data_IF_853788873759
#
_entry.id   IF_853788873759
#
_cell.length_a   1.000
_cell.length_b   1.000
_cell.length_c   1.000
_cell.angle_alpha   90.00
_cell.angle_beta   90.00
_cell.angle_gamma   90.00
#
_symmetry.space_group_name_H-M   'P 1'
#
loop_
_entity.id
_entity.type
_entity.pdbx_description
1 polymer ?
#
# COMPACT_ATOMS: atom_id res chain seq x y z
N UNK A 1 -18.26 27.30 9.11
CA UNK A 1 -17.58 26.48 8.26
C UNK A 1 -17.10 24.80 9.38
N UNK A 2 -17.90 23.74 9.07
CA UNK A 2 -17.06 22.89 9.85
C UNK A 2 -15.52 22.68 10.13
N UNK A 3 -14.96 23.12 11.37
CA UNK A 3 -13.61 22.60 12.01
C UNK A 3 -12.99 21.37 11.52
N UNK A 4 -12.11 21.09 10.82
CA UNK A 4 -12.03 19.99 10.02
C UNK A 4 -10.88 19.57 11.06
N UNK A 5 -11.64 18.49 12.00
CA UNK A 5 -10.21 18.18 13.22
C UNK A 5 -9.31 16.94 12.59
N UNK A 6 -8.10 16.97 11.96
CA UNK A 6 -7.69 16.19 11.69
C UNK A 6 -7.60 14.83 12.07
N UNK A 7 -7.40 14.78 13.26
CA UNK A 7 -7.74 13.39 14.48
C UNK A 7 -9.08 12.54 14.09
N UNK A 8 -9.85 13.24 13.55
CA UNK A 8 -11.07 12.32 13.06
C UNK A 8 -11.38 11.06 11.90
N UNK A 9 -10.66 11.70 11.21
CA UNK A 9 -10.51 11.05 10.18
C UNK A 9 -9.59 9.13 10.90
N UNK A 10 -8.20 9.49 11.49
CA UNK A 10 -7.66 8.41 12.25
C UNK A 10 -8.69 7.70 13.19
N UNK A 11 -9.64 8.62 13.99
CA UNK A 11 -10.40 7.90 15.04
C UNK A 11 -11.40 6.95 14.11
N UNK A 12 -11.62 7.40 13.07
CA UNK A 12 -12.79 6.89 12.36
C UNK A 12 -11.86 5.40 11.71
N UNK A 13 -11.26 5.63 11.03
CA UNK A 13 -10.27 4.20 10.77
C UNK A 13 -9.52 3.27 11.51
N UNK A 14 -9.69 3.72 12.87
CA UNK A 14 -9.29 3.23 14.39
C UNK A 14 -10.45 2.34 14.18
N UNK A 15 -11.81 3.13 14.84
CA UNK A 15 -12.77 2.58 15.08
C UNK A 15 -13.52 1.30 13.79
N UNK A 16 -13.49 1.56 12.69
CA UNK A 16 -13.89 0.91 11.31
C UNK A 16 -13.14 -0.17 11.68
N UNK A 17 -11.68 -0.28 12.45
CA UNK A 17 -10.81 -1.55 12.00
C UNK A 17 -11.13 -2.33 13.03
N UNK A 18 -11.03 -1.88 14.46
CA UNK A 18 -11.57 -2.71 15.47
C UNK A 18 -13.00 -3.37 15.29
N UNK A 19 -14.01 -2.57 14.72
CA UNK A 19 -15.57 -3.40 14.33
C UNK A 19 -15.34 -4.27 13.28
N UNK A 20 -14.84 -4.59 12.23
CA UNK A 20 -14.49 -4.95 11.35
C UNK A 20 -13.46 -6.14 11.97
N UNK A 21 -12.88 -6.44 12.68
CA UNK A 21 -12.32 -7.18 13.57
C UNK A 21 -12.81 -8.07 14.30
N UNK A 22 -13.90 -7.34 15.01
CA UNK A 22 -14.60 -7.59 15.83
C UNK A 22 -16.14 -8.48 15.41
N UNK A 23 -16.54 -8.20 14.66
CA UNK A 23 -17.40 -8.55 13.48
C UNK A 23 -17.79 -9.04 12.50
N UNK A 24 -16.63 -8.91 11.73
CA UNK A 24 -16.32 -8.85 10.19
C UNK A 24 -17.29 -7.81 9.63
N UNK A 25 -16.40 -7.74 8.17
CA UNK A 25 -16.65 -6.37 7.30
C UNK A 25 -18.60 -6.16 7.07
N UNK A 26 -18.61 -7.77 7.04
CA UNK A 26 -19.97 -7.14 6.25
C UNK A 26 -21.19 -6.89 6.89
N UNK A 27 -21.07 -7.25 9.03
CA UNK A 27 -21.60 -7.32 9.18
C UNK A 27 -21.95 -5.89 9.99
N UNK A 28 -21.05 -5.17 9.70
CA UNK A 28 -20.37 -3.43 10.18
C UNK A 28 -21.31 -2.67 9.25
N UNK A 29 -21.83 -1.61 9.73
CA UNK A 29 -22.87 -0.43 9.08
C UNK A 29 -21.93 0.53 9.60
N UNK A 30 -21.65 1.38 8.65
CA UNK A 30 -21.31 3.12 8.87
C UNK A 30 -21.87 3.63 10.10
N UNK A 31 -23.38 3.78 10.47
CA UNK A 31 -23.76 4.20 11.54
C UNK A 31 -22.43 3.86 12.92
N UNK A 32 -22.37 2.38 12.55
CA UNK A 32 -21.99 1.57 14.56
C UNK A 32 -20.21 2.66 14.10
N UNK A 33 -19.24 2.87 13.31
CA UNK A 33 -18.52 3.22 13.19
C UNK A 33 -18.45 4.77 13.16
N UNK A 34 -19.32 5.05 13.09
CA UNK A 34 -19.85 7.08 13.35
C UNK A 34 -19.98 7.11 14.91
N UNK A 35 -20.89 6.18 15.54
CA UNK A 35 -20.92 5.96 16.62
C UNK A 35 -19.61 5.85 18.13
N UNK A 36 -19.49 4.34 17.50
CA UNK A 36 -17.69 4.23 17.70
C UNK A 36 -16.68 5.43 17.53
N UNK A 37 -16.41 5.97 17.00
CA UNK A 37 -15.77 7.39 16.89
C UNK A 37 -16.28 8.81 17.50
N UNK A 38 -17.16 8.67 18.02
CA UNK A 38 -17.82 9.37 18.81
C UNK A 38 -18.31 10.70 17.74
N UNK A 39 -18.64 10.43 16.64
CA UNK A 39 -19.58 11.34 15.27
C UNK A 39 -20.62 10.79 15.39
N UNK A 40 -21.48 11.49 14.33
CA UNK A 40 -22.52 11.21 13.65
C UNK A 40 -22.55 10.66 12.37
N UNK A 41 -23.28 10.19 11.97
CA UNK A 41 -23.33 9.27 10.68
C UNK A 41 -23.59 10.79 9.23
N UNK A 42 -23.84 11.56 9.49
CA UNK A 42 -23.94 12.50 8.70
C UNK A 42 -22.82 13.31 8.67
N UNK A 43 -21.49 13.36 9.45
CA UNK A 43 -20.53 13.38 9.81
C UNK A 43 -19.08 12.95 9.04
N UNK A 44 -19.82 11.43 9.40
CA UNK A 44 -19.18 10.32 9.11
C UNK A 44 -18.73 10.22 6.83
N UNK A 45 -19.75 11.11 6.74
CA UNK A 45 -20.26 10.83 5.45
C UNK A 45 -19.45 12.22 4.32
N UNK A 46 -18.59 13.22 5.24
CA UNK A 46 -18.16 14.01 4.92
C UNK A 46 -16.32 13.76 4.70
N UNK A 47 -16.23 12.92 5.17
CA UNK A 47 -14.71 11.91 5.39
C UNK A 47 -14.38 10.98 4.12
N UNK A 48 -15.52 9.93 4.12
CA UNK A 48 -15.54 8.56 3.43
C UNK A 48 -17.33 8.37 2.81
N UNK A 49 -17.35 7.96 1.34
CA UNK A 49 -18.49 8.07 0.97
C UNK A 49 -19.20 6.54 1.59
N UNK A 50 -18.63 5.59 2.25
CA UNK A 50 -18.88 4.24 2.41
C UNK A 50 -18.24 3.14 3.12
N UNK A 51 -18.56 2.44 4.05
CA UNK A 51 -17.81 1.52 4.94
C UNK A 51 -16.34 1.48 4.16
N UNK A 52 -16.58 0.93 2.98
CA UNK A 52 -15.10 0.34 2.44
C UNK A 52 -13.85 1.55 1.99
N UNK A 53 -14.08 2.50 1.84
CA UNK A 53 -13.35 3.52 2.17
C UNK A 53 -12.36 4.46 2.82
N UNK A 54 -13.26 3.72 4.27
CA UNK A 54 -12.24 3.71 5.69
C UNK A 54 -11.29 3.65 5.52
N UNK A 55 -10.92 2.11 4.81
CA UNK A 55 -9.80 1.54 5.08
C UNK A 55 -8.63 1.88 4.06
N UNK A 56 -8.81 2.83 3.48
CA UNK A 56 -8.52 3.42 2.24
C UNK A 56 -7.67 4.70 2.31
N UNK A 57 -7.89 5.44 3.57
CA UNK A 57 -8.01 6.62 4.12
C UNK A 57 -6.26 6.81 3.54
N UNK A 58 -6.33 8.15 3.06
CA UNK A 58 -5.26 8.36 2.29
C UNK A 58 -4.16 7.88 1.31
N UNK A 59 -4.77 6.58 0.76
CA UNK A 59 -4.08 6.35 -0.21
C UNK A 59 -4.73 6.75 -1.77
N UNK A 60 -5.61 7.51 -1.80
CA UNK A 60 -5.60 8.64 -3.10
C UNK A 60 -4.17 9.30 -3.43
N UNK A 61 -3.38 9.38 -2.02
CA UNK A 61 -2.22 10.46 -2.37
C UNK A 61 -0.85 9.11 -2.98
N UNK A 62 -1.01 8.49 -3.19
CA UNK A 62 -0.20 7.49 -2.57
C UNK A 62 0.99 7.23 -4.19
N UNK A 63 -0.19 7.01 -5.36
CA UNK A 63 -0.06 7.28 -6.77
C UNK A 63 1.37 8.58 -6.98
N UNK A 64 0.65 9.61 -6.57
CA UNK A 64 1.27 10.88 -6.91
C UNK A 64 2.47 11.14 -6.07
N UNK A 65 2.35 10.31 -5.17
CA UNK A 65 3.60 10.33 -4.27
C UNK A 65 4.51 9.50 -4.30
N UNK A 66 4.29 8.39 -4.93
CA UNK A 66 5.41 7.29 -5.38
C UNK A 66 5.76 7.60 -6.52
N UNK A 67 4.78 8.57 -7.33
CA UNK A 67 5.48 8.77 -8.90
C UNK A 67 6.44 10.26 -8.76
N UNK A 68 6.21 11.48 -8.17
CA UNK A 68 7.12 12.20 -7.44
C UNK A 68 8.81 11.74 -6.74
N UNK A 69 8.48 10.79 -5.93
CA UNK A 69 9.90 9.82 -5.52
C UNK A 69 10.80 9.21 -6.48
N UNK A 70 10.00 8.03 -7.39
CA UNK A 70 10.81 7.90 -8.62
C UNK A 70 11.06 8.94 -9.31
N UNK A 71 10.78 10.29 -9.65
CA UNK A 71 11.61 11.01 -10.53
C UNK A 71 12.65 11.52 -10.17
N UNK A 72 12.61 11.99 -8.26
CA UNK A 72 13.55 12.33 -7.65
C UNK A 72 14.45 11.99 -7.60
N UNK A 73 14.54 10.54 -7.51
CA UNK A 73 15.58 9.37 -7.50
C UNK A 73 16.87 9.59 -8.17
N UNK A 74 18.18 9.28 -8.19
CA UNK A 74 19.33 9.32 -8.39
C UNK A 74 18.99 9.30 -9.94
N UNK A 75 19.39 9.77 -11.09
CA UNK A 75 19.35 9.80 -12.52
C UNK A 75 20.29 8.66 -12.91
N UNK A 76 21.19 8.08 -12.26
CA UNK A 76 22.15 7.05 -12.61
C UNK A 76 21.70 5.76 -12.20
N UNK A 77 20.68 5.68 -11.44
CA UNK A 77 20.11 4.24 -10.73
C UNK A 77 19.55 3.55 -11.69
N UNK A 78 19.29 2.30 -11.86
CA UNK A 78 18.46 1.51 -12.09
C UNK A 78 16.83 1.39 -11.77
N UNK A 79 16.36 1.76 -12.64
CA UNK A 79 15.02 1.36 -13.25
C UNK A 79 14.62 0.87 -11.31
N UNK A 80 14.87 -0.24 -11.42
CA UNK A 80 14.11 -0.78 -9.97
C UNK A 80 14.58 -0.97 -8.95
N UNK A 81 15.79 -0.21 -9.01
CA UNK A 81 16.19 0.44 -7.50
C UNK A 81 15.64 1.64 -7.26
N UNK A 82 15.53 2.73 -8.53
CA UNK A 82 14.78 4.10 -8.18
C UNK A 82 13.78 3.80 -7.68
N UNK A 83 12.39 2.91 -8.42
CA UNK A 83 11.14 2.07 -7.98
C UNK A 83 10.88 1.47 -6.67
N UNK A 84 12.07 0.70 -6.22
CA UNK A 84 12.19 0.30 -4.85
C UNK A 84 12.21 1.19 -3.97
N UNK A 85 13.23 2.19 -3.96
CA UNK A 85 13.68 2.80 -2.98
C UNK A 85 12.64 4.41 -3.11
N UNK A 86 11.48 4.65 -3.97
CA UNK A 86 10.51 5.47 -4.01
C UNK A 86 9.14 4.55 -3.52
N UNK A 87 9.05 3.33 -3.26
CA UNK A 87 7.96 2.46 -2.52
C UNK A 87 8.97 2.59 -1.04
N UNK A 88 10.38 2.13 -0.69
CA UNK A 88 10.60 2.61 0.50
C UNK A 88 10.39 3.66 1.26
N UNK A 89 10.43 5.04 0.58
CA UNK A 89 10.20 5.89 1.28
C UNK A 89 8.97 6.47 1.35
N UNK A 90 8.13 5.78 0.66
CA UNK A 90 6.76 6.47 0.44
C UNK A 90 5.83 5.06 1.82
N UNK A 91 6.30 3.40 1.65
CA UNK A 91 6.26 3.10 2.80
C UNK A 91 6.74 2.95 4.14
N UNK A 92 7.81 3.72 4.43
CA UNK A 92 7.99 3.97 5.91
C UNK A 92 7.22 5.04 6.49
N UNK A 93 7.10 6.39 5.32
CA UNK A 93 5.52 7.11 6.11
C UNK A 93 4.72 6.65 6.16
N UNK A 94 3.90 5.47 5.27
CA UNK A 94 2.72 4.87 5.64
C UNK A 94 2.95 4.31 6.86
N UNK A 95 4.01 3.35 7.02
CA UNK A 95 4.43 2.35 8.69
C UNK A 95 4.50 2.92 9.44
N UNK A 96 4.85 4.62 9.93
CA UNK A 96 5.23 5.29 10.54
C UNK A 96 3.54 5.68 11.45
N UNK A 97 2.57 5.07 10.65
CA UNK A 97 1.13 5.82 11.09
C UNK A 97 -0.07 4.53 10.92
N UNK A 98 0.55 2.84 10.27
CA UNK A 98 -0.39 2.09 10.52
C UNK A 98 0.56 0.97 11.46
N UNK A 99 -0.21 1.28 13.08
CA UNK A 99 0.21 0.35 13.95
C UNK A 99 -0.51 -0.92 14.01
N UNK A 100 -1.44 -0.82 13.04
CA UNK A 100 -2.33 -2.27 12.79
C UNK A 100 -2.63 -2.94 11.17
N UNK A 101 -1.40 -2.62 10.44
CA UNK A 101 -0.90 -3.17 9.56
C UNK A 101 -1.67 -4.57 9.01
N UNK A 102 -1.51 -5.76 9.77
CA UNK A 102 -1.89 -7.23 10.27
C UNK A 102 -3.04 -7.17 10.19
N UNK A 103 -4.03 -6.61 10.85
CA UNK A 103 -5.14 -6.30 11.23
C UNK A 103 -5.89 -5.71 9.84
N UNK A 104 -5.61 -4.76 9.41
CA UNK A 104 -6.21 -4.40 8.13
C UNK A 104 -6.36 -5.06 6.81
N UNK A 105 -4.66 -6.42 6.70
CA UNK A 105 -4.84 -7.10 5.68
C UNK A 105 -5.71 -8.24 6.15
N UNK A 106 -6.03 -8.59 7.07
CA UNK A 106 -7.05 -9.41 7.46
C UNK A 106 -8.24 -9.23 7.38
N UNK A 107 -8.68 -8.07 7.41
CA UNK A 107 -10.10 -7.77 7.45
C UNK A 107 -10.12 -7.39 5.56
N UNK A 108 -9.41 -6.95 4.71
CA UNK A 108 -8.65 -7.18 3.47
C UNK A 108 -8.96 -8.52 2.76
N UNK A 109 -8.55 -9.40 3.25
CA UNK A 109 -8.34 -11.24 2.55
C UNK A 109 -9.41 -11.82 2.94
N UNK A 110 -10.76 -11.07 3.75
CA UNK A 110 -11.58 -11.39 4.23
C UNK A 110 -13.06 -11.51 3.52
N UNK A 111 -12.35 -10.39 2.63
CA UNK A 111 -13.60 -9.84 1.58
C UNK A 111 -13.41 -9.43 0.45
N UNK A 112 -13.70 -10.40 -0.69
CA UNK A 112 -13.75 -10.20 -2.28
C UNK A 112 -14.30 -8.62 -2.85
N UNK A 113 -14.89 -7.78 -2.38
CA UNK A 113 -15.22 -6.47 -1.99
C UNK A 113 -14.01 -5.11 -1.79
N UNK A 114 -13.23 -6.02 -1.00
CA UNK A 114 -12.29 -5.40 -0.45
C UNK A 114 -10.94 -5.58 -0.94
N UNK A 115 -10.70 -6.71 -1.53
CA UNK A 115 -9.78 -7.63 -2.51
C UNK A 115 -9.92 -6.71 -4.02
N UNK A 116 -10.90 -6.30 -4.26
CA UNK A 116 -11.09 -5.92 -6.01
C UNK A 116 -10.68 -4.18 -5.19
N UNK A 117 -11.05 -4.07 -4.40
CA UNK A 117 -10.52 -2.49 -3.95
C UNK A 117 -8.98 -1.65 -3.67
N UNK A 118 -8.90 -3.07 -3.13
CA UNK A 118 -7.28 -3.32 -2.83
C UNK A 118 -6.32 -3.23 -3.91
N UNK A 119 -6.74 -4.45 -5.16
CA UNK A 119 -6.63 -4.67 -6.18
C UNK A 119 -6.79 -3.36 -7.48
N UNK A 120 -7.46 -2.55 -7.39
CA UNK A 120 -7.81 -1.04 -7.99
C UNK A 120 -6.46 -0.09 -7.63
N UNK A 121 -6.37 0.04 -5.89
CA UNK A 121 -5.13 0.82 -5.66
C UNK A 121 -4.32 0.69 -5.80
N UNK A 122 -3.73 -0.70 -5.98
CA UNK A 122 -2.24 -1.12 -6.09
C UNK A 122 -2.30 -1.00 -7.55
N UNK A 123 -2.92 -1.25 -8.51
CA UNK A 123 -2.76 -0.89 -10.24
C UNK A 123 -2.85 0.76 -10.54
N UNK A 124 -3.35 1.74 -9.68
CA UNK A 124 -3.41 3.03 -9.81
C UNK A 124 -1.83 3.24 -9.01
N UNK A 125 -1.08 2.66 -8.34
CA UNK A 125 0.70 2.18 -7.89
C UNK A 125 1.53 2.09 -9.24
N UNK A 126 1.21 1.27 -10.05
CA UNK A 126 2.03 0.31 -10.72
C UNK A 126 1.67 1.13 -11.74
N UNK A 127 0.62 1.79 -12.86
CA UNK A 127 0.76 2.90 -13.54
C UNK A 127 1.77 3.78 -12.94
N UNK A 128 1.19 4.57 -12.06
CA UNK A 128 2.23 5.91 -11.32
C UNK A 128 3.59 5.69 -11.70
N UNK A 129 4.21 4.79 -11.20
CA UNK A 129 5.63 4.13 -11.30
C UNK A 129 5.80 3.81 -12.82
N UNK A 130 5.13 3.32 -13.91
CA UNK A 130 5.81 3.05 -14.99
C UNK A 130 5.29 4.20 -15.99
N UNK A 131 4.50 5.27 -15.32
CA UNK A 131 4.63 6.69 -16.35
C UNK A 131 5.96 7.26 -15.87
N UNK A 132 6.15 7.29 -15.03
CA UNK A 132 7.73 8.12 -13.99
C UNK A 132 8.87 7.09 -14.75
N UNK A 133 8.91 6.23 -14.33
CA UNK A 133 10.18 5.13 -15.43
C UNK A 133 10.06 5.79 -16.95
N UNK A 134 8.78 5.90 -17.75
CA UNK A 134 8.57 6.65 -18.99
C UNK A 134 9.06 7.99 -18.99
N UNK A 135 9.02 9.01 -18.12
CA UNK A 135 9.59 10.08 -18.08
C UNK A 135 11.07 10.05 -18.11
N UNK A 136 11.60 9.27 -16.74
CA UNK A 136 13.18 9.15 -17.45
C UNK A 136 13.77 7.99 -18.13
N UNK A 137 12.92 8.20 -19.35
CA UNK A 137 13.41 7.75 -20.56
C UNK A 137 13.54 6.39 -20.77
N UNK A 138 12.93 5.45 -19.57
CA UNK A 138 12.98 4.02 -19.93
C UNK A 138 11.97 3.35 -20.95
N UNK A 139 12.33 2.35 -21.52
CA UNK A 139 11.56 1.73 -23.02
C UNK A 139 10.32 1.44 -22.13
N UNK A 140 9.20 1.08 -22.77
CA UNK A 140 7.56 0.93 -22.53
C UNK A 140 7.84 -0.67 -21.62
N UNK A 141 8.16 -1.42 -22.36
CA UNK A 141 8.04 -2.80 -21.64
C UNK A 141 8.94 -2.92 -20.85
N UNK A 142 10.29 -2.33 -20.50
CA UNK A 142 11.27 -2.34 -19.71
C UNK A 142 10.10 -1.69 -18.17
N UNK A 143 9.99 -0.44 -18.70
CA UNK A 143 8.92 0.46 -17.64
C UNK A 143 7.96 -0.58 -16.89
N UNK A 144 7.14 -1.29 -17.45
CA UNK A 144 5.73 -1.89 -17.13
C UNK A 144 6.65 -2.80 -16.39
N UNK A 145 7.33 -3.70 -16.93
CA UNK A 145 8.14 -4.99 -16.00
C UNK A 145 8.64 -4.48 -14.86
N UNK A 146 9.24 -3.56 -14.56
CA UNK A 146 9.95 -2.90 -13.75
C UNK A 146 8.74 -2.48 -12.91
N UNK A 147 7.58 -1.58 -12.84
CA UNK A 147 6.55 -0.91 -12.45
C UNK A 147 6.01 -2.59 -11.59
N UNK A 148 5.57 -3.26 -11.80
CA UNK A 148 4.61 -4.75 -11.87
C UNK A 148 5.72 -5.29 -11.04
N UNK A 149 6.71 -5.65 -10.85
CA UNK A 149 7.94 -6.24 -9.98
C UNK A 149 8.16 -5.78 -8.80
N UNK A 150 8.16 -3.76 -9.07
CA UNK A 150 8.46 -3.20 -8.29
C UNK A 150 7.15 -3.79 -6.51
N UNK A 151 5.81 -3.36 -7.39
CA UNK A 151 4.85 -3.29 -7.17
C UNK A 151 4.11 -4.59 -6.04
N UNK A 152 5.20 -5.81 -6.82
CA UNK A 152 4.77 -7.30 -5.98
C UNK A 152 5.38 -7.67 -5.13
N UNK A 153 7.10 -6.79 -5.47
CA UNK A 153 7.97 -7.00 -3.98
C UNK A 153 7.56 -5.35 -2.70
N UNK A 154 7.19 -4.61 -2.78
CA UNK A 154 6.29 -4.03 -2.32
C UNK A 154 5.19 -4.71 -0.82
N UNK A 155 4.18 -5.25 -2.14
CA UNK A 155 3.21 -6.25 -1.24
C UNK A 155 3.71 -6.95 0.00
N UNK A 156 4.79 -7.88 -0.54
CA UNK A 156 5.41 -9.34 0.28
C UNK A 156 6.20 -8.40 1.25
N UNK A 157 6.86 -6.91 0.99
CA UNK A 157 7.70 -6.39 2.43
C UNK A 157 6.71 -6.44 3.09
N UNK A 158 5.45 -5.56 2.94
CA UNK A 158 4.37 -4.98 3.42
C UNK A 158 3.22 -6.05 4.48
N UNK A 159 3.39 -7.61 3.53
CA UNK A 159 3.59 -8.71 4.80
C UNK A 159 4.54 -9.17 5.45
N UNK A 160 5.35 -9.44 4.92
CA UNK A 160 6.92 -9.59 6.03
C UNK A 160 6.71 -8.63 7.12
N UNK A 161 6.81 -7.13 6.67
CA UNK A 161 6.41 -6.26 7.92
C UNK A 161 5.17 -6.47 9.09
N UNK A 162 4.26 -6.68 7.95
CA UNK A 162 3.20 -7.01 9.52
C UNK A 162 3.52 -8.04 10.56
N UNK A 163 4.07 -9.46 9.87
CA UNK A 163 4.37 -10.51 10.45
C UNK A 163 5.51 -10.43 11.14
N UNK A 164 5.94 -8.96 11.04
CA UNK A 164 7.51 -8.78 12.21
C UNK A 164 7.30 -8.61 13.79
N UNK A 165 5.63 -8.35 14.04
CA UNK A 165 5.49 -7.36 15.24
C UNK A 165 6.75 -6.52 15.79
N UNK A 166 6.75 -5.36 14.65
CA UNK A 166 7.94 -4.68 15.13
C UNK A 166 9.53 -4.98 15.23
N UNK A 167 9.31 -6.40 15.07
CA UNK A 167 11.49 -6.23 14.84
C UNK A 167 11.85 -6.09 13.80
N UNK A 168 11.37 -5.60 13.06
CA UNK A 168 11.64 -5.31 11.67
C UNK A 168 10.91 -3.63 11.22
N UNK A 169 11.63 -2.97 10.35
CA UNK A 169 11.22 -1.92 10.11
C UNK A 169 10.58 -2.49 8.22
N UNK A 170 9.94 -1.24 7.49
CA UNK A 170 9.38 -1.89 6.32
C UNK A 170 10.39 -1.81 5.44
N UNK A 171 11.88 -0.98 5.26
CA UNK A 171 12.97 -0.88 4.70
C UNK A 171 13.67 -2.26 4.94
N UNK A 172 13.75 -3.03 5.57
CA UNK A 172 14.18 -4.23 6.01
C UNK A 172 14.05 -5.05 5.13
N UNK A 173 12.22 -5.41 5.35
CA UNK A 173 11.94 -6.01 4.51
C UNK A 173 11.45 -5.92 3.36
N UNK A 174 11.57 -4.92 2.76
CA UNK A 174 11.59 -4.41 1.44
C UNK A 174 13.17 -4.94 0.65
N UNK A 175 13.99 -4.90 1.32
CA UNK A 175 15.52 -4.96 1.30
C UNK A 175 15.32 -6.84 1.13
N UNK A 176 15.09 -7.12 1.72
CA UNK A 176 14.95 -8.62 2.22
C UNK A 176 14.26 -9.35 0.72
N UNK A 177 13.51 -8.83 0.66
CA UNK A 177 12.36 -9.55 -0.98
C UNK A 177 13.33 -8.80 -1.80
N UNK A 178 13.59 -7.82 -2.08
CA UNK A 178 14.65 -7.26 -3.21
C UNK A 178 15.75 -8.33 -3.42
N UNK A 179 16.25 -8.94 -2.54
CA UNK A 179 17.32 -10.19 -2.13
C UNK A 179 16.85 -10.63 -3.11
N UNK A 180 15.65 -12.06 -2.12
CA UNK A 180 15.13 -12.88 -2.93
C UNK A 180 14.26 -13.05 -4.05
N UNK A 181 14.29 -12.04 -4.90
CA UNK A 181 13.85 -11.75 -6.45
C UNK A 181 15.45 -12.20 -6.84
N UNK A 182 16.11 -11.61 -6.23
CA UNK A 182 17.44 -11.25 -7.54
C UNK A 182 17.66 -12.90 -7.13
N UNK A 183 18.30 -13.63 -6.14
CA UNK A 183 18.88 -15.07 -6.20
C UNK A 183 17.83 -16.00 -7.04
N UNK A 184 16.24 -15.67 -6.97
CA UNK A 184 15.22 -16.60 -7.55
C UNK A 184 16.12 -16.17 -8.96
N UNK A 185 16.30 -14.89 -9.79
CA UNK A 185 16.38 -14.85 -10.89
C UNK A 185 17.30 -15.13 -11.54
N UNK A 186 18.71 -15.36 -10.72
CA UNK A 186 20.17 -16.07 -10.63
C UNK A 186 19.87 -17.42 -10.93
N UNK A 187 19.03 -18.16 -9.64
CA UNK A 187 19.25 -19.44 -9.86
C UNK A 187 18.35 -20.06 -10.88
N UNK A 188 17.22 -19.12 -11.23
CA UNK A 188 16.16 -19.93 -12.20
C UNK A 188 16.44 -20.09 -13.81
N UNK A 189 17.47 -19.15 -14.10
CA UNK A 189 17.36 -18.63 -15.84
C UNK A 189 18.90 -19.26 -16.29
N UNK A 190 19.97 -19.69 -15.33
CA UNK A 190 20.91 -20.65 -15.93
C UNK A 190 20.67 -21.94 -15.75
N UNK A 191 19.56 -22.78 -15.16
CA UNK A 191 18.85 -24.20 -14.88
C UNK A 191 18.17 -24.56 -16.65
N UNK A 192 18.29 -23.53 -17.49
CA UNK A 192 17.22 -23.92 -18.55
C UNK A 192 18.82 -23.79 -19.90
N UNK A 193 20.29 -23.42 -19.91
CA UNK A 193 21.04 -23.83 -20.69
C UNK A 193 22.05 -24.99 -21.02
N UNK A 194 21.01 -26.62 -20.40
CA UNK A 194 22.06 -27.59 -20.76
C UNK A 194 20.67 -28.47 -20.83
N UNK A 195 20.51 -28.66 -22.14
CA UNK A 195 20.16 -29.79 -23.05
C UNK A 195 20.26 -29.05 -24.84
#
# INVERSE_FOLDING_TARGET
MARWDPGTAERLTQAALELYTEHGYDNVTVTQIAERAGITRRSYFRYFPDKREVLFAGSERLPAAVRAAVLDADPAAAPLSAALAALTQVGAALAEHIDRTAERRAVIASSPELQERERTKLAAVTSAIQDALLQRGVDDDSAKLVAQIATIASQNALDRWAESYGEKDFATCLHAVAVSLRDLLTEGIDSSRSE
#
